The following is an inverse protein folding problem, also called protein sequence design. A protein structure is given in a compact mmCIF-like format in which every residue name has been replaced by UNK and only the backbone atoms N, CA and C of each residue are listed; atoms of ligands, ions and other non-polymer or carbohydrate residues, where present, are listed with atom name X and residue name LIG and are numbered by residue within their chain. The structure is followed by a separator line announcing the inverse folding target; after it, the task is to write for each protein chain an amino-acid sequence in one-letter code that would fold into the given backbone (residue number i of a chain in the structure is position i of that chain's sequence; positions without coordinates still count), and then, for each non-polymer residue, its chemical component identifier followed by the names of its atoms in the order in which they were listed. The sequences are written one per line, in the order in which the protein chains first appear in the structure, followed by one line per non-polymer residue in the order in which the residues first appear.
data_IF_871277448391
#
_entry.id   IF_871277448391
#
_cell.length_a   1.000
_cell.length_b   1.000
_cell.length_c   1.000
_cell.angle_alpha   90.00
_cell.angle_beta   90.00
_cell.angle_gamma   90.00
#
_symmetry.space_group_name_H-M   'P 1'
#
loop_
_entity.id
_entity.type
_entity.pdbx_description
1 polymer ?
#
# COMPACT_ATOMS: atom_id res chain seq x y z
N UNK A 1 3.63 -20.73 11.83
CA UNK A 1 3.41 -19.45 12.50
C UNK A 1 3.10 -18.54 11.15
N UNK A 2 1.41 -18.76 10.93
CA UNK A 2 1.14 -17.76 10.22
C UNK A 2 0.39 -16.68 10.80
N UNK A 3 1.81 -16.05 11.11
CA UNK A 3 1.15 -14.42 11.71
C UNK A 3 1.87 -13.24 10.68
N UNK A 4 1.65 -13.52 9.62
CA UNK A 4 1.24 -12.18 8.80
C UNK A 4 0.67 -11.71 8.37
N UNK A 5 -0.55 -11.15 9.57
CA UNK A 5 -1.21 -10.24 9.66
C UNK A 5 -0.65 -8.90 8.85
N UNK A 6 -1.52 -8.10 8.28
CA UNK A 6 -0.75 -6.69 7.98
C UNK A 6 -0.28 -5.88 9.23
N UNK A 7 -0.73 -6.26 10.64
CA UNK A 7 0.07 -5.87 12.05
C UNK A 7 1.68 -6.57 12.05
N UNK A 8 1.88 -7.44 11.70
CA UNK A 8 2.75 -8.15 11.70
C UNK A 8 3.84 -7.99 10.62
N UNK A 9 3.59 -7.14 9.81
CA UNK A 9 4.71 -6.62 8.58
C UNK A 9 5.83 -5.74 8.60
N UNK A 10 5.44 -4.62 9.97
CA UNK A 10 6.54 -4.47 10.97
C UNK A 10 7.68 -5.28 11.92
N UNK A 11 7.19 -6.54 11.97
CA UNK A 11 7.72 -7.57 12.73
C UNK A 11 9.13 -8.05 11.88
N UNK A 12 8.00 -8.42 10.37
CA UNK A 12 8.82 -9.69 9.82
C UNK A 12 10.42 -9.11 9.27
N UNK A 13 9.88 -7.57 8.51
CA UNK A 13 10.88 -7.31 7.44
C UNK A 13 12.22 -6.13 8.11
N UNK A 14 12.45 -6.06 9.36
CA UNK A 14 13.50 -5.55 10.87
C UNK A 14 13.03 -5.26 11.54
N UNK A 15 13.01 -5.58 13.10
CA UNK A 15 12.87 -5.02 13.76
C UNK A 15 13.65 -3.75 14.76
N UNK A 16 14.61 -4.09 13.88
CA UNK A 16 15.90 -2.65 14.15
C UNK A 16 15.96 -1.33 13.76
N UNK A 17 15.10 -1.49 12.52
CA UNK A 17 15.27 -0.09 11.83
C UNK A 17 14.05 0.71 10.71
N UNK A 18 13.24 0.94 11.74
CA UNK A 18 12.28 1.03 10.71
C UNK A 18 12.33 2.91 10.44
N UNK A 19 11.52 2.74 9.16
CA UNK A 19 11.32 3.79 8.48
C UNK A 19 10.26 3.53 8.05
N UNK A 20 9.02 4.79 8.07
CA UNK A 20 7.76 4.51 7.75
C UNK A 20 7.20 4.07 6.31
N UNK A 21 8.34 4.66 5.92
CA UNK A 21 8.33 4.55 3.98
C UNK A 21 8.49 3.23 3.73
N UNK A 22 9.68 2.23 4.64
CA UNK A 22 9.79 0.78 4.22
C UNK A 22 8.56 0.00 5.29
N UNK A 23 7.55 0.39 5.99
CA UNK A 23 6.55 -0.07 6.49
C UNK A 23 5.60 -0.14 5.54
N UNK A 24 4.89 1.12 5.01
CA UNK A 24 4.10 1.17 4.05
C UNK A 24 4.56 0.59 2.63
N UNK A 25 5.68 0.22 1.71
CA UNK A 25 5.88 -0.66 0.96
C UNK A 25 6.19 -1.69 1.02
N UNK A 26 6.08 -2.36 2.18
CA UNK A 26 5.96 -3.99 2.72
C UNK A 26 5.01 -4.74 3.22
N UNK A 27 4.20 -3.64 3.33
CA UNK A 27 2.07 -3.65 3.26
C UNK A 27 1.54 -3.50 2.26
N UNK A 28 2.08 -2.43 1.77
CA UNK A 28 1.49 -2.50 0.13
C UNK A 28 1.71 -3.92 -0.92
N UNK A 29 2.75 -4.49 -0.74
CA UNK A 29 2.84 -5.45 -1.62
C UNK A 29 2.79 -6.68 -0.94
N UNK A 30 2.14 -6.59 0.58
CA UNK A 30 1.61 -7.70 1.04
C UNK A 30 0.16 -8.15 0.86
N UNK A 31 -0.83 -6.44 1.02
CA UNK A 31 -2.01 -6.34 0.34
C UNK A 31 -2.45 -7.01 -1.04
N UNK A 32 -1.59 -6.23 -2.45
CA UNK A 32 -1.40 -6.72 -3.96
C UNK A 32 -0.17 -7.07 -3.83
N UNK A 33 0.52 -8.27 -3.66
CA UNK A 33 1.85 -8.53 -3.89
C UNK A 33 1.83 -9.32 -5.39
N UNK A 34 1.02 -9.21 -6.32
CA UNK A 34 1.10 -9.48 -7.77
C UNK A 34 1.34 -8.06 -8.38
N UNK A 35 1.54 -6.76 -7.82
CA UNK A 35 1.78 -5.66 -8.43
C UNK A 35 3.42 -4.76 -7.89
N UNK A 36 3.83 -4.62 -8.84
CA UNK A 36 5.15 -3.78 -8.69
C UNK A 36 4.88 -2.22 -7.62
N UNK A 37 5.43 -2.54 -6.61
CA UNK A 37 5.30 -0.94 -5.58
C UNK A 37 6.31 -0.06 -6.40
N UNK A 38 6.23 0.95 -6.56
CA UNK A 38 7.88 1.69 -6.39
C UNK A 38 7.08 3.28 -5.77
N UNK A 39 8.26 3.41 -4.36
CA UNK A 39 8.48 4.37 -3.57
C UNK A 39 8.82 5.83 -4.74
N UNK A 40 8.20 6.56 -4.39
CA UNK A 40 9.44 7.95 -4.68
C UNK A 40 10.10 8.26 -4.27
N UNK A 41 10.74 9.47 -4.24
CA UNK A 41 11.84 10.09 -3.21
C UNK A 41 10.55 10.69 -1.93
N UNK A 42 11.22 11.19 -0.81
CA UNK A 42 10.46 12.26 0.41
C UNK A 42 10.52 13.47 -0.10
N UNK A 43 9.36 14.33 0.15
CA UNK A 43 9.07 15.55 -0.58
C UNK A 43 9.07 16.24 0.73
N UNK A 44 9.97 17.48 1.25
CA UNK A 44 9.72 17.68 2.48
C UNK A 44 9.14 19.23 2.74
N UNK A 45 9.11 20.24 1.20
CA UNK A 45 8.87 21.30 1.60
C UNK A 45 7.53 21.99 0.14
N UNK A 46 6.93 22.75 1.17
CA UNK A 46 5.86 23.17 0.35
C UNK A 46 5.45 22.71 -1.40
N UNK A 47 7.02 23.63 -1.97
CA UNK A 47 6.98 23.99 -3.11
C UNK A 47 7.44 22.56 -4.08
N UNK A 48 8.00 21.39 -3.30
CA UNK A 48 8.41 20.18 -3.80
C UNK A 48 6.62 19.60 -3.80
N UNK A 49 6.22 19.39 -2.73
CA UNK A 49 5.12 18.77 -2.74
C UNK A 49 4.12 19.06 -3.47
N UNK A 50 4.00 20.35 -3.56
CA UNK A 50 2.92 20.98 -4.70
C UNK A 50 3.29 20.75 -6.14
N UNK A 51 4.85 20.45 -6.77
CA UNK A 51 5.11 20.01 -7.67
C UNK A 51 5.34 18.56 -7.92
N UNK A 52 4.94 17.61 -6.87
CA UNK A 52 5.07 16.42 -6.75
C UNK A 52 3.27 16.43 -7.38
N UNK A 53 2.44 16.73 -6.42
CA UNK A 53 1.18 16.43 -6.45
C UNK A 53 0.81 16.83 -8.09
N UNK A 54 1.38 17.81 -8.55
CA UNK A 54 1.05 17.93 -10.17
C UNK A 54 1.82 17.34 -11.16
N UNK A 55 2.55 16.41 -10.82
CA UNK A 55 2.98 15.19 -11.79
C UNK A 55 1.73 14.04 -11.32
N UNK A 56 1.23 13.73 -10.18
CA UNK A 56 0.24 12.94 -9.75
C UNK A 56 -1.03 13.19 -11.03
N UNK A 57 -1.20 14.65 -11.01
CA UNK A 57 -2.55 14.86 -11.74
C UNK A 57 -2.16 14.84 -13.40
N UNK A 58 -0.80 14.78 -13.92
CA UNK A 58 -0.46 14.79 -15.15
C UNK A 58 -0.49 13.38 -15.33
N UNK A 59 -0.33 11.93 -14.42
CA UNK A 59 -0.35 11.04 -14.44
C UNK A 59 -1.47 10.36 -15.49
N UNK A 60 -1.44 9.33 -16.07
CA UNK A 60 -2.81 8.85 -16.71
C UNK A 60 -3.86 8.47 -15.64
N UNK A 61 -4.94 8.48 -16.34
CA UNK A 61 -5.98 7.73 -15.63
C UNK A 61 -6.05 6.10 -15.56
N UNK A 62 -6.33 5.66 -14.23
CA UNK A 62 -6.04 4.79 -13.45
C UNK A 62 -4.87 4.41 -12.86
N UNK A 63 -3.63 5.22 -12.81
CA UNK A 63 -2.76 5.34 -12.05
C UNK A 63 -3.60 4.94 -10.25
N UNK A 64 -2.51 4.09 -9.65
CA UNK A 64 -2.66 3.95 -7.97
C UNK A 64 -1.91 4.73 -7.53
N UNK A 65 -1.44 5.22 -6.42
CA UNK A 65 -0.80 5.43 -5.23
C UNK A 65 -1.13 5.09 -3.90
N UNK A 66 -0.41 4.52 -2.87
CA UNK A 66 -0.47 5.15 -1.45
C UNK A 66 0.33 6.54 -1.25
N UNK A 67 -1.00 7.03 -0.99
CA UNK A 67 0.09 8.37 -0.08
C UNK A 67 0.53 8.24 1.51
N UNK A 68 2.13 8.67 1.55
CA UNK A 68 2.50 8.04 2.98
C UNK A 68 2.73 9.60 3.02
N UNK A 69 2.43 10.13 4.68
CA UNK A 69 2.77 11.42 4.68
C UNK A 69 3.11 11.32 6.37
N UNK A 70 4.20 12.65 6.85
CA UNK A 70 4.43 13.20 8.17
C UNK A 70 3.27 14.04 8.36
N UNK A 71 2.41 14.65 9.26
CA UNK A 71 1.43 16.09 9.34
C UNK A 71 2.48 16.90 11.11
N UNK A 72 2.68 17.66 11.30
CA UNK A 72 2.33 18.72 12.91
C UNK A 72 1.15 18.61 12.99
N UNK A 73 1.09 18.11 14.22
CA UNK A 73 0.13 18.46 14.95
C UNK A 73 -0.45 19.74 15.88
N UNK A 74 -1.20 20.02 16.11
CA UNK A 74 -1.18 21.07 17.31
C UNK A 74 -0.58 20.93 18.42
N UNK A 75 -0.25 20.51 18.65
CA UNK A 75 0.52 19.53 19.78
C UNK A 75 2.00 19.89 19.95
N UNK A 76 2.40 20.18 18.89
CA UNK A 76 3.79 20.15 17.72
C UNK A 76 4.25 18.41 17.58
N UNK A 77 3.80 17.79 17.94
CA UNK A 77 4.25 16.37 17.65
C UNK A 77 4.12 15.98 16.20
N UNK A 78 4.81 15.32 15.86
CA UNK A 78 4.94 14.27 14.36
C UNK A 78 3.86 13.33 14.50
N UNK A 79 3.01 13.15 13.49
CA UNK A 79 2.62 12.39 13.17
C UNK A 79 2.28 11.63 11.59
N UNK A 80 2.48 10.37 11.42
CA UNK A 80 2.38 9.09 10.32
C UNK A 80 0.99 8.66 10.15
N UNK A 81 0.54 9.51 8.71
CA UNK A 81 -0.71 8.35 8.15
C UNK A 81 -0.38 8.14 6.32
N UNK A 82 -1.49 7.72 6.49
CA UNK A 82 -1.36 6.56 5.02
C UNK A 82 -2.61 6.79 4.09
N UNK A 83 -2.59 7.00 2.52
CA UNK A 83 -4.20 7.40 1.86
C UNK A 83 -4.17 6.84 0.99
N UNK A 84 -4.55 6.04 0.13
CA UNK A 84 -4.73 5.62 -1.59
C UNK A 84 -5.21 6.94 -2.03
N UNK A 85 -4.80 7.20 -2.99
CA UNK A 85 -4.61 8.26 -4.15
C UNK A 85 -5.00 7.76 -5.56
N UNK A 86 -6.28 8.05 -6.37
CA UNK A 86 -6.26 7.33 -7.70
C UNK A 86 -6.39 8.76 -8.61
N UNK A 87 -6.38 8.28 -9.85
CA UNK A 87 -6.24 9.56 -10.82
C UNK A 87 -7.08 8.90 -11.94
N UNK A 88 -8.12 9.71 -11.98
CA UNK A 88 -10.20 9.26 -12.46
C UNK A 88 -10.02 9.84 -14.02
N UNK A 89 -9.77 10.10 -14.79
CA UNK A 89 -10.19 11.05 -16.01
C UNK A 89 -10.31 12.29 -15.37
N UNK A 90 -11.07 12.80 -14.33
CA UNK A 90 -11.71 14.30 -14.01
C UNK A 90 -10.62 14.80 -12.72
N UNK A 91 -9.67 13.70 -12.03
CA UNK A 91 -8.51 14.59 -11.16
C UNK A 91 -8.12 13.78 -10.42
N UNK A 92 -7.40 13.52 -9.50
CA UNK A 92 -7.28 13.23 -8.29
C UNK A 92 -8.30 12.88 -7.22
N UNK A 93 -8.37 11.66 -6.83
CA UNK A 93 -9.20 11.52 -5.47
C UNK A 93 -8.30 10.90 -4.53
N UNK A 94 -8.60 11.73 -3.09
CA UNK A 94 -7.37 10.89 -2.17
C UNK A 94 -8.31 10.29 -0.96
N UNK A 95 -8.81 8.89 -1.04
CA UNK A 95 -9.33 8.52 -0.19
C UNK A 95 -9.18 8.57 1.24
N UNK A 96 -9.55 9.20 1.96
CA UNK A 96 -9.40 9.60 3.63
C UNK A 96 -9.40 7.67 4.07
N UNK A 97 -8.48 7.59 5.30
CA UNK A 97 -8.48 6.50 6.16
C UNK A 97 -8.57 6.86 7.35
N UNK A 98 -8.76 5.88 8.41
CA UNK A 98 -8.88 6.29 9.93
C UNK A 98 -10.59 7.24 10.00
N UNK A 99 -11.57 7.31 9.36
CA UNK A 99 -11.99 8.33 8.71
C UNK A 99 -13.51 8.39 9.70
N UNK A 100 -13.46 7.19 10.79
CA UNK A 100 -14.50 7.07 11.62
C UNK A 100 -15.11 8.19 12.61
N UNK A 101 -14.90 9.41 12.45
CA UNK A 101 -15.54 10.63 13.18
C UNK A 101 -15.71 11.52 11.88
N UNK A 102 -15.47 11.24 10.56
CA UNK A 102 -16.07 11.94 9.69
C UNK A 102 -17.35 11.93 9.40
N UNK A 103 -18.35 12.65 9.05
CA UNK A 103 -19.34 12.47 8.95
C UNK A 103 -19.94 11.82 7.27
N UNK A 104 -20.92 11.10 6.79
CA UNK A 104 -20.86 10.66 5.74
C UNK A 104 -20.97 11.94 4.17
N UNK A 105 -21.78 12.90 4.60
CA UNK A 105 -21.98 13.88 3.38
C UNK A 105 -20.10 14.93 2.90
N UNK A 106 -19.63 14.76 4.49
CA UNK A 106 -18.30 15.15 4.27
C UNK A 106 -17.46 14.46 3.59
N UNK A 107 -17.27 12.67 3.99
CA UNK A 107 -16.68 11.85 3.36
C UNK A 107 -16.84 11.87 2.23
N UNK A 108 -18.08 12.30 1.67
CA UNK A 108 -18.21 12.05 0.34
C UNK A 108 -17.77 13.22 -0.54
N UNK A 109 -17.44 13.99 0.18
CA UNK A 109 -16.99 15.58 -0.27
C UNK A 109 -15.47 15.57 -0.39
N UNK A 110 -14.60 14.44 0.30
CA UNK A 110 -13.55 14.05 -0.22
C UNK A 110 -13.34 13.15 -0.77
N UNK A 111 -13.97 12.51 -1.56
CA UNK A 111 -13.82 11.81 -2.44
C UNK A 111 -13.97 12.63 -4.09
N UNK A 112 -14.44 13.99 -3.80
CA UNK A 112 -14.32 14.58 -5.11
C UNK A 112 -13.41 14.52 -5.90
N UNK A 113 -13.09 14.29 -7.10
CA UNK A 113 -11.97 14.38 -8.12
C UNK A 113 -11.44 16.37 -8.34
N UNK A 114 -10.37 16.55 -8.08
CA UNK A 114 -9.40 17.17 -8.40
C UNK A 114 -8.65 17.57 -9.21
N UNK A 115 -8.36 18.56 -10.09
CA UNK A 115 -6.96 19.30 -10.61
C UNK A 115 -5.94 20.40 -9.86
N UNK A 116 -6.75 20.71 -8.95
CA UNK A 116 -6.47 21.90 -7.85
C UNK A 116 -4.82 20.74 -7.54
N UNK A 117 -3.91 21.25 -7.39
CA UNK A 117 -3.14 20.22 -6.65
C UNK A 117 -3.19 21.23 -5.07
N UNK A 118 -3.79 22.60 -4.73
CA UNK A 118 -3.57 22.92 -3.18
C UNK A 118 -5.01 22.32 -2.45
N UNK A 119 -5.93 21.56 -3.78
CA UNK A 119 -7.00 21.20 -2.60
C UNK A 119 -6.69 19.97 -2.76
N UNK A 120 -5.83 19.65 -3.69
CA UNK A 120 -5.01 17.76 -3.36
C UNK A 120 -3.96 17.97 -1.94
N UNK A 121 -3.56 18.66 -1.78
CA UNK A 121 -2.98 19.53 -0.68
C UNK A 121 -3.53 19.40 0.84
N UNK A 122 -4.99 20.39 0.57
CA UNK A 122 -5.94 20.35 1.63
C UNK A 122 -6.57 19.31 2.24
N UNK A 123 -6.43 18.17 0.72
CA UNK A 123 -7.08 16.49 1.74
C UNK A 123 -6.07 15.88 2.14
N UNK A 124 -4.70 16.42 1.70
CA UNK A 124 -3.66 15.74 3.21
C UNK A 124 -3.29 16.18 4.19
N UNK A 125 -3.45 17.60 4.09
CA UNK A 125 -3.47 18.41 5.70
C UNK A 125 -4.92 17.63 5.81
N UNK A 126 -4.86 16.92 7.17
CA UNK A 126 -6.36 16.91 7.81
C UNK A 126 -6.75 17.99 8.87
N UNK A 127 -7.52 18.27 9.24
CA UNK A 127 -7.96 19.19 10.35
C UNK A 127 -6.99 19.84 11.07
N UNK A 128 -6.38 20.92 11.09
CA UNK A 128 -5.69 21.09 11.87
C UNK A 128 -3.73 20.54 12.18
N UNK A 129 -3.53 20.27 10.92
CA UNK A 129 -2.70 19.79 10.86
C UNK A 129 -1.67 20.03 9.41
N UNK A 130 -0.56 20.43 10.22
CA UNK A 130 0.31 20.59 8.88
C UNK A 130 1.31 19.67 8.07
N UNK A 131 0.87 19.05 6.55
CA UNK A 131 1.59 18.61 5.71
C UNK A 131 3.14 18.83 5.75
N UNK A 132 3.90 17.62 6.61
CA UNK A 132 5.36 17.82 6.34
C UNK A 132 6.16 16.91 5.58
N UNK A 133 6.10 16.17 5.38
CA UNK A 133 6.29 14.93 4.64
C UNK A 133 5.78 14.72 3.28
N UNK A 134 5.87 14.71 2.42
CA UNK A 134 5.08 13.27 1.58
C UNK A 134 6.03 12.24 0.43
N UNK A 135 5.29 11.29 0.57
CA UNK A 135 5.82 9.83 -0.32
C UNK A 135 4.59 9.82 -0.85
N UNK A 136 5.13 9.20 -2.23
CA UNK A 136 4.07 8.20 -2.65
C UNK A 136 4.62 7.30 -3.64
N UNK A 137 3.92 5.91 -2.67
CA UNK A 137 4.02 4.26 -3.44
C UNK A 137 3.22 4.42 -4.82
N UNK A 138 3.91 4.42 -5.80
CA UNK A 138 2.83 4.10 -7.03
C UNK A 138 2.51 2.57 -7.22
N UNK A 139 1.33 2.16 -7.72
CA UNK A 139 0.88 1.00 -7.86
C UNK A 139 1.41 0.78 -9.73
N UNK A 140 1.97 -0.25 -9.75
CA UNK A 140 2.80 -0.26 -11.45
C UNK A 140 2.30 -1.61 -11.66
N UNK A 141 2.75 -2.47 -13.26
CA UNK A 141 2.24 -3.25 -13.51
C UNK A 141 2.28 -4.38 -12.66
N UNK A 142 2.08 -5.56 -13.44
CA UNK A 142 1.53 -6.73 -12.35
C UNK A 142 3.80 -7.36 -12.64
N UNK A 143 3.70 -7.63 -11.41
CA UNK A 143 5.21 -8.21 -11.13
C UNK A 143 4.71 -9.52 -11.31
N UNK A 144 5.22 -10.25 -12.35
CA UNK A 144 5.07 -11.69 -12.77
C UNK A 144 6.54 -12.17 -12.00
N UNK A 145 6.47 -12.12 -10.80
CA UNK A 145 6.99 -13.42 -10.43
C UNK A 145 6.74 -14.55 -10.79
N UNK A 146 7.29 -14.90 -11.20
CA UNK A 146 7.59 -16.96 -11.59
C UNK A 146 7.30 -17.68 -10.31
N UNK A 147 8.35 -17.38 -8.93
CA UNK A 147 7.79 -17.55 -8.11
C UNK A 147 6.69 -18.18 -7.30
N UNK A 148 5.83 -17.30 -7.43
CA UNK A 148 4.41 -17.24 -7.11
C UNK A 148 3.43 -17.75 -7.56
N UNK A 149 3.71 -17.96 -8.79
CA UNK A 149 2.78 -19.61 -9.42
C UNK A 149 3.54 -20.92 -9.21
N UNK A 150 5.09 -20.80 -8.72
CA UNK A 150 5.73 -22.44 -8.84
C UNK A 150 5.65 -22.91 -7.39
N UNK A 151 5.44 -22.01 -6.59
CA UNK A 151 5.34 -22.70 -4.87
C UNK A 151 3.89 -22.68 -4.70
N UNK A 152 3.98 -23.63 -4.12
CA UNK A 152 2.52 -24.43 -3.41
C UNK A 152 3.02 -24.89 -1.93
N UNK A 153 2.38 -24.54 -1.35
CA UNK A 153 2.38 -25.26 0.04
C UNK A 153 0.74 -26.04 0.20
N UNK A 154 1.58 -27.63 -0.27
CA UNK A 154 0.39 -28.31 0.04
C UNK A 154 -0.69 -28.35 -1.14
N UNK A 155 -1.01 -29.13 -2.04
CA UNK A 155 -1.98 -28.83 -3.24
C UNK A 155 -1.34 -28.06 -3.97
N UNK A 156 -1.09 -28.72 -5.51
CA UNK A 156 -0.57 -27.84 -6.84
C UNK A 156 -1.73 -27.48 -7.57
N UNK A 157 -2.65 -27.24 -7.09
CA UNK A 157 -3.92 -26.58 -7.93
C UNK A 157 -4.55 -25.61 -7.30
N UNK A 158 -4.39 -25.24 -6.39
CA UNK A 158 -4.76 -23.87 -5.39
C UNK A 158 -6.45 -23.94 -5.54
N UNK A 159 -6.95 -24.92 -5.89
CA UNK A 159 -8.39 -25.52 -5.76
C UNK A 159 -8.72 -26.66 -4.74
N UNK A 160 -9.81 -26.47 -4.13
CA UNK A 160 -9.70 -27.03 -2.25
C UNK A 160 -10.79 -26.58 -1.60
N UNK A 161 -10.89 -27.02 -0.74
CA UNK A 161 -11.28 -26.57 0.82
C UNK A 161 -10.55 -25.88 1.75
N UNK A 162 -8.97 -26.24 0.91
CA UNK A 162 -7.59 -25.85 1.98
C UNK A 162 -6.77 -24.84 1.05
N UNK A 163 -7.34 -24.34 0.58
CA UNK A 163 -6.85 -23.35 -0.66
C UNK A 163 -5.64 -22.30 -0.46
N UNK A 164 -5.81 -21.96 1.30
CA UNK A 164 -4.83 -21.25 1.46
C UNK A 164 -3.36 -21.94 2.59
N UNK A 165 -3.83 -23.52 1.89
CA UNK A 165 -2.52 -24.17 2.79
C UNK A 165 -2.59 -24.47 4.37
N UNK A 166 -2.06 -25.06 4.93
CA UNK A 166 -2.22 -25.75 5.98
C UNK A 166 -2.47 -24.80 7.22
N UNK A 167 -2.67 -23.91 7.16
CA UNK A 167 -2.11 -22.93 7.85
C UNK A 167 -0.28 -23.06 9.00
N UNK A 168 0.01 -24.09 8.60
CA UNK A 168 1.39 -24.74 9.46
C UNK A 168 2.66 -23.57 8.75
N UNK A 169 3.30 -23.98 9.19
CA UNK A 169 5.15 -23.25 8.66
C UNK A 169 5.36 -24.20 7.53
N UNK A 170 5.70 -23.81 6.37
CA UNK A 170 6.16 -24.51 5.10
C UNK A 170 7.35 -25.20 5.53
N UNK A 171 7.52 -26.44 5.69
CA UNK A 171 8.80 -26.88 5.78
C UNK A 171 9.53 -27.48 4.43
N UNK A 172 10.66 -28.16 4.43
CA UNK A 172 11.26 -28.43 2.78
C UNK A 172 10.42 -29.41 2.47
N UNK A 173 9.66 -29.99 2.81
CA UNK A 173 8.89 -30.90 3.00
C UNK A 173 7.68 -31.15 2.51
N UNK A 174 7.32 -30.09 2.67
CA UNK A 174 5.86 -29.06 2.27
C UNK A 174 5.69 -28.08 1.09
N UNK A 175 6.72 -27.89 0.72
CA UNK A 175 6.67 -27.06 -0.63
C UNK A 175 6.50 -28.14 -1.73
N UNK A 176 5.73 -27.42 -2.51
CA UNK A 176 4.96 -28.27 -3.77
C UNK A 176 4.76 -29.97 -3.27
N UNK A 177 4.36 -29.86 -2.04
CA UNK A 177 3.61 -31.57 -1.97
C UNK A 177 2.86 -31.20 -2.86
N UNK A 178 2.20 -32.91 -3.30
CA UNK A 178 0.66 -32.92 -4.22
C UNK A 178 0.25 -34.02 -3.44
N UNK A 179 -1.02 -34.29 -3.57
CA UNK A 179 -2.20 -35.10 -3.29
C UNK A 179 -1.87 -36.38 -3.67
N UNK A 180 -1.19 -37.11 -2.78
CA UNK A 180 -0.77 -38.76 -3.38
C UNK A 180 0.46 -38.82 -2.76
N UNK A 181 0.92 -37.61 -2.15
CA UNK A 181 2.52 -37.85 -1.51
C UNK A 181 3.79 -37.79 -2.29
N UNK A 182 3.56 -37.04 -3.64
CA UNK A 182 4.48 -36.69 -4.69
C UNK A 182 4.74 -35.01 -4.26
N UNK A 183 6.01 -34.90 -5.42
CA UNK A 183 6.50 -33.13 -5.98
C UNK A 183 5.68 -32.95 -6.91
N UNK A 184 5.45 -31.49 -6.77
CA UNK A 184 5.64 -30.72 -8.46
C UNK A 184 6.88 -30.47 -9.12
N UNK A 185 6.31 -30.57 -10.21
CA UNK A 185 7.67 -30.15 -10.98
C UNK A 185 7.65 -28.61 -11.13
N UNK A 186 8.65 -28.13 -10.71
CA UNK A 186 9.19 -26.91 -11.55
C UNK A 186 8.78 -26.42 -13.03
N UNK A 187 8.08 -25.97 -13.34
CA UNK A 187 8.10 -25.58 -15.08
C UNK A 187 9.28 -24.20 -15.08
#
# INVERSE_FOLDING_TARGET
MLNMLLTDVPQVYDPVNYSNRRLALASARTMLPQYNWVPSREFATRPEIISHINSLINSPPGSIWLGVFSQLRPDGTMGWHSVPILRDTQGLVVIQTNAYSVPFDLYREYLTPTTDPFQVMNYLELPNRILMILITIQLREVYHNTFDFIISNRNCTGEGDDRRGTGGYPTSASVNQCSGGGRCTLL
#
